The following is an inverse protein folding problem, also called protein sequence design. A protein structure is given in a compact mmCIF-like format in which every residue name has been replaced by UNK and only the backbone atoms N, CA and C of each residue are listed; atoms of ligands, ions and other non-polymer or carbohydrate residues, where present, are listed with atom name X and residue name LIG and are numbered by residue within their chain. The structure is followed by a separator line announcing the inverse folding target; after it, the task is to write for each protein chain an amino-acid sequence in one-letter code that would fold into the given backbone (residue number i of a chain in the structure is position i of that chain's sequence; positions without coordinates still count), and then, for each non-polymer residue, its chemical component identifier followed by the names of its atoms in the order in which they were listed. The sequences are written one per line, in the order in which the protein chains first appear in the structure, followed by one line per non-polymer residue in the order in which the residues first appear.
data_IF_804039591982
#
_entry.id   IF_804039591982
#
_cell.length_a   1.000
_cell.length_b   1.000
_cell.length_c   1.000
_cell.angle_alpha   90.00
_cell.angle_beta   90.00
_cell.angle_gamma   90.00
#
_symmetry.space_group_name_H-M   'P 1'
#
loop_
_entity.id
_entity.type
_entity.pdbx_description
1 polymer ?
#
# COMPACT_ATOMS: atom_id res chain seq x y z
N UNK A 1 12.91 25.73 8.15
CA UNK A 1 12.00 25.28 6.89
C UNK A 1 11.68 24.11 6.91
N UNK A 2 10.31 24.00 6.45
CA UNK A 2 9.64 22.83 6.20
C UNK A 2 10.14 22.11 5.19
N UNK A 3 10.46 20.89 5.00
CA UNK A 3 10.94 19.97 3.92
C UNK A 3 9.74 19.54 3.12
N UNK A 4 9.62 19.94 1.41
CA UNK A 4 9.04 19.72 0.31
C UNK A 4 7.55 18.98 1.20
N UNK A 5 8.11 17.37 1.17
CA UNK A 5 7.03 16.79 1.58
C UNK A 5 6.35 16.34 2.97
N UNK A 6 6.99 17.61 3.97
CA UNK A 6 5.66 17.84 5.19
C UNK A 6 4.64 19.07 4.63
N UNK A 7 4.91 19.31 3.50
CA UNK A 7 3.59 20.54 3.26
C UNK A 7 2.41 19.65 2.84
N UNK A 8 2.62 18.39 2.25
CA UNK A 8 0.94 17.51 2.29
C UNK A 8 -0.13 17.34 3.35
N UNK A 9 -1.05 17.97 2.90
CA UNK A 9 -2.28 18.35 3.81
C UNK A 9 -3.08 17.23 3.56
N UNK A 10 -2.93 16.15 2.59
CA UNK A 10 -3.62 15.00 1.85
C UNK A 10 -3.48 14.00 2.96
N UNK A 11 -4.97 13.66 3.59
CA UNK A 11 -5.43 12.94 4.58
C UNK A 11 -5.15 11.54 4.17
N UNK A 12 -4.33 11.08 3.21
CA UNK A 12 -3.85 9.67 3.30
C UNK A 12 -2.97 9.18 3.89
N UNK A 13 -2.70 8.13 4.40
CA UNK A 13 -1.97 7.38 5.83
C UNK A 13 -0.79 7.33 4.87
N UNK A 14 -0.62 6.78 3.93
CA UNK A 14 0.90 6.83 2.90
C UNK A 14 1.48 7.88 3.30
N UNK A 15 1.23 9.66 3.19
CA UNK A 15 1.97 10.14 3.14
C UNK A 15 2.50 10.68 4.30
N UNK A 16 1.65 9.76 5.64
CA UNK A 16 2.05 10.29 7.00
C UNK A 16 3.28 9.25 7.36
N UNK A 17 2.77 7.98 6.49
CA UNK A 17 4.17 7.38 7.13
C UNK A 17 5.13 7.84 6.06
N UNK A 18 5.52 8.16 5.04
CA UNK A 18 6.47 8.48 4.17
C UNK A 18 7.29 9.54 4.93
N UNK A 19 6.67 10.32 5.62
CA UNK A 19 7.34 11.65 6.39
C UNK A 19 7.28 10.73 7.51
N UNK A 20 6.66 10.26 8.63
CA UNK A 20 7.25 9.68 9.69
C UNK A 20 8.48 9.02 9.46
N UNK A 21 8.74 7.88 8.19
CA UNK A 21 9.94 7.26 7.91
C UNK A 21 11.15 8.42 7.75
N UNK A 22 10.75 9.56 7.13
CA UNK A 22 11.97 10.81 6.75
C UNK A 22 11.86 11.44 8.11
N UNK A 23 11.52 11.66 9.06
CA UNK A 23 11.49 12.40 10.81
C UNK A 23 12.51 11.55 10.76
N UNK A 24 11.89 9.95 11.18
CA UNK A 24 12.79 8.89 11.83
C UNK A 24 14.33 9.05 11.42
N UNK A 25 14.80 9.06 9.84
CA UNK A 25 15.80 8.76 9.20
C UNK A 25 16.84 10.57 9.75
N UNK A 26 16.39 10.76 9.63
CA UNK A 26 16.49 12.57 9.95
C UNK A 26 16.83 13.09 11.79
N UNK A 27 16.20 12.59 12.37
CA UNK A 27 16.19 12.34 13.87
C UNK A 27 17.90 11.51 14.49
N UNK A 28 17.95 10.68 13.18
CA UNK A 28 19.30 9.36 13.22
C UNK A 28 20.58 10.01 13.02
N UNK A 29 20.43 11.35 12.15
CA UNK A 29 21.49 12.11 11.27
C UNK A 29 21.50 11.56 9.68
N UNK A 30 20.71 10.55 9.28
CA UNK A 30 20.71 10.35 7.86
C UNK A 30 20.23 11.48 7.39
N UNK A 31 20.76 11.91 6.28
CA UNK A 31 20.83 12.72 5.37
C UNK A 31 19.63 12.14 4.00
N UNK A 32 18.47 12.55 4.21
CA UNK A 32 17.42 12.04 3.53
C UNK A 32 16.75 12.58 2.15
N UNK A 33 16.47 12.37 0.96
CA UNK A 33 16.27 12.06 -0.37
C UNK A 33 14.73 11.36 0.02
N UNK A 34 13.69 12.23 -0.26
CA UNK A 34 12.78 11.72 -0.79
C UNK A 34 11.92 11.88 -1.96
N UNK A 35 11.59 11.11 -2.83
CA UNK A 35 11.11 11.10 -4.68
C UNK A 35 9.75 10.61 -4.61
N UNK A 36 8.86 11.05 -5.50
CA UNK A 36 7.73 10.18 -5.62
C UNK A 36 7.83 9.11 -5.76
N UNK A 37 6.85 8.51 -5.47
CA UNK A 37 6.62 6.93 -5.83
C UNK A 37 6.55 6.60 -7.53
N UNK A 38 6.15 7.43 -8.27
CA UNK A 38 6.37 6.92 -9.83
C UNK A 38 6.80 7.99 -10.35
N UNK A 39 8.15 8.24 -9.69
CA UNK A 39 9.25 9.01 -10.31
C UNK A 39 10.59 8.06 -10.70
N UNK A 40 10.42 7.48 -11.88
CA UNK A 40 10.91 6.11 -12.68
C UNK A 40 12.47 6.61 -13.12
N UNK A 41 12.54 8.17 -13.06
CA UNK A 41 13.83 9.07 -13.41
C UNK A 41 14.89 9.27 -12.90
N UNK A 42 14.33 9.03 -11.50
CA UNK A 42 15.86 9.04 -10.74
C UNK A 42 16.99 8.55 -10.30
N UNK A 43 18.02 9.36 -10.28
CA UNK A 43 19.23 8.53 -10.37
C UNK A 43 20.42 8.37 -9.20
N UNK A 44 20.52 7.22 -8.11
CA UNK A 44 21.19 7.89 -6.85
C UNK A 44 22.32 8.85 -7.35
N UNK A 45 22.47 10.22 -7.08
CA UNK A 45 23.68 10.85 -7.01
C UNK A 45 25.07 10.62 -6.18
N UNK A 46 24.61 9.81 -5.05
CA UNK A 46 25.69 9.31 -3.53
C UNK A 46 25.36 8.23 -3.38
N UNK A 47 26.44 7.46 -2.44
CA UNK A 47 26.50 6.26 -1.94
C UNK A 47 25.33 6.41 -0.76
N UNK A 48 24.22 5.94 -1.14
CA UNK A 48 23.14 5.33 0.01
C UNK A 48 23.43 4.06 0.69
N UNK A 49 23.07 4.63 2.05
CA UNK A 49 23.40 3.71 3.00
C UNK A 49 21.96 2.38 3.25
N UNK A 50 20.58 3.40 2.68
CA UNK A 50 19.29 2.83 2.71
C UNK A 50 18.36 3.20 1.63
N UNK A 51 17.79 2.31 1.28
CA UNK A 51 16.90 2.68 -0.05
C UNK A 51 15.23 1.94 0.58
N UNK A 52 14.56 2.73 0.15
CA UNK A 52 13.67 2.00 1.00
C UNK A 52 11.93 2.36 0.04
N UNK A 53 11.83 1.52 -0.76
CA UNK A 53 11.34 1.59 -1.75
C UNK A 53 9.30 0.78 -1.33
N UNK A 54 8.44 1.86 -2.23
CA UNK A 54 7.29 1.06 -2.17
C UNK A 54 6.71 0.28 -3.22
N UNK A 55 7.23 0.64 -4.27
CA UNK A 55 6.63 -0.75 -5.36
C UNK A 55 7.12 -0.40 -6.64
N UNK A 56 7.88 0.41 -7.05
CA UNK A 56 7.98 0.76 -8.86
C UNK A 56 9.78 0.59 -8.79
N UNK A 57 10.52 1.19 -8.03
CA UNK A 57 11.83 1.76 -7.91
C UNK A 57 12.96 0.23 -7.30
N UNK A 58 12.77 -0.42 -6.69
CA UNK A 58 13.87 -1.08 -6.31
C UNK A 58 14.62 -1.73 -7.22
N UNK A 59 14.15 -2.50 -8.28
CA UNK A 59 14.67 -3.31 -9.40
C UNK A 59 15.74 -2.19 -10.23
N UNK A 60 15.16 -1.32 -10.26
CA UNK A 60 15.94 -0.52 -11.21
C UNK A 60 17.25 0.39 -9.99
N UNK A 61 17.01 0.36 -9.17
CA UNK A 61 18.03 1.16 -8.64
C UNK A 61 18.64 0.46 -7.67
N UNK A 62 18.32 -1.12 -7.75
CA UNK A 62 19.43 -1.81 -6.85
C UNK A 62 20.93 -1.95 -7.53
N UNK A 63 20.48 -1.93 -9.31
CA UNK A 63 21.80 -1.70 -10.14
C UNK A 63 22.33 -0.64 -9.90
N UNK A 64 21.63 0.41 -9.18
CA UNK A 64 22.95 1.49 -8.75
C UNK A 64 23.50 1.80 -7.86
N UNK A 65 22.87 0.88 -6.99
CA UNK A 65 23.39 1.85 -5.30
C UNK A 65 24.20 0.42 -4.96
N UNK A 66 25.21 1.44 -3.90
CA UNK A 66 26.28 0.67 -3.66
C UNK A 66 25.54 -0.96 -3.08
N UNK A 67 26.68 -1.75 -3.31
CA UNK A 67 26.54 -3.53 -2.61
C UNK A 67 25.75 -3.02 -0.95
N UNK A 68 26.61 -2.37 -0.04
CA UNK A 68 25.97 -2.32 1.15
C UNK A 68 24.92 -1.76 1.41
N UNK A 69 24.12 -0.90 -0.01
CA UNK A 69 23.16 -0.11 1.00
C UNK A 69 21.88 -1.27 1.06
N UNK A 70 21.59 -1.19 2.23
CA UNK A 70 20.04 -1.96 2.75
C UNK A 70 19.10 -1.22 1.83
N UNK A 71 18.24 -2.10 1.26
CA UNK A 71 17.13 -2.14 0.38
C UNK A 71 15.73 -2.88 0.71
N UNK A 72 15.09 -1.85 1.39
CA UNK A 72 13.57 -2.14 1.59
C UNK A 72 12.36 -1.69 1.00
N UNK A 73 11.55 -3.04 0.95
CA UNK A 73 10.18 -2.68 0.52
C UNK A 73 9.02 -2.59 1.25
N UNK A 74 9.01 -1.14 1.13
CA UNK A 74 8.04 -1.04 2.37
C UNK A 74 6.27 -1.38 1.43
N UNK A 75 5.56 -2.31 2.28
CA UNK A 75 4.45 -2.93 1.82
C UNK A 75 3.25 -2.31 2.27
N UNK A 76 2.07 -1.90 1.35
CA UNK A 76 1.05 -1.61 1.78
C UNK A 76 -0.11 -1.93 1.40
N UNK A 77 0.03 -2.83 0.44
CA UNK A 77 -1.09 -3.96 0.43
C UNK A 77 -0.28 -5.26 -0.37
N UNK A 78 -1.18 -6.04 -0.91
CA UNK A 78 -0.73 -7.44 -1.11
C UNK A 78 -0.23 -7.47 -2.75
N UNK A 79 0.64 -8.11 -3.03
CA UNK A 79 1.87 -8.29 -3.99
C UNK A 79 1.05 -7.81 -5.47
N UNK A 80 0.67 -6.95 -6.28
CA UNK A 80 0.02 -7.12 -7.81
C UNK A 80 -0.08 -8.20 -8.23
N UNK A 81 0.52 -9.47 -8.58
CA UNK A 81 0.17 -10.32 -9.03
C UNK A 81 -0.93 -10.84 -8.38
N UNK A 82 -1.05 -11.00 -6.81
CA UNK A 82 -1.97 -11.07 -6.23
C UNK A 82 -3.25 -10.63 -6.40
N UNK A 83 -2.87 -9.10 -5.91
CA UNK A 83 -4.23 -8.35 -7.16
C UNK A 83 -5.04 -8.75 -7.52
N UNK A 84 -4.02 -8.63 -8.86
CA UNK A 84 -4.71 -8.23 -10.09
C UNK A 84 -6.07 -9.96 -10.34
N UNK A 85 -5.17 -11.21 -9.69
CA UNK A 85 -5.75 -12.00 -9.69
C UNK A 85 -6.80 -12.06 -8.60
N UNK A 86 -7.15 -12.03 -7.82
CA UNK A 86 -8.06 -11.26 -6.66
C UNK A 86 -9.51 -10.65 -7.61
N UNK A 87 -9.13 -9.64 -7.88
CA UNK A 87 -9.85 -8.64 -9.21
C UNK A 87 -10.52 -9.79 -9.78
N UNK A 88 -9.41 -10.09 -10.67
CA UNK A 88 -10.38 -11.29 -11.82
C UNK A 88 -11.00 -12.33 -11.34
N UNK A 89 -10.93 -13.03 -10.48
CA UNK A 89 -11.66 -14.17 -9.68
C UNK A 89 -12.99 -12.96 -9.17
N UNK A 90 -13.10 -12.33 -8.50
CA UNK A 90 -14.31 -11.30 -8.19
C UNK A 90 -15.16 -10.89 -9.43
N UNK A 91 -14.50 -10.46 -10.28
CA UNK A 91 -15.35 -10.15 -11.57
C UNK A 91 -16.12 -11.21 -12.23
N UNK A 92 -15.29 -12.31 -12.11
CA UNK A 92 -15.60 -13.81 -12.61
C UNK A 92 -17.17 -14.15 -11.74
N UNK A 93 -16.97 -14.26 -10.55
CA UNK A 93 -17.84 -14.22 -9.81
C UNK A 93 -19.31 -13.09 -9.91
N UNK A 94 -19.02 -12.22 -9.88
CA UNK A 94 -19.62 -11.26 -9.98
C UNK A 94 -20.59 -11.82 -11.64
N UNK A 95 -20.29 -12.20 -12.83
CA UNK A 95 -20.32 -12.66 -14.23
C UNK A 95 -21.42 -13.70 -13.60
N UNK A 96 -20.77 -15.32 -12.91
CA UNK A 96 -21.70 -15.71 -12.75
C UNK A 96 -22.81 -15.61 -12.40
N UNK A 97 -23.02 -14.43 -11.40
CA UNK A 97 -24.54 -14.44 -10.42
C UNK A 97 -25.64 -13.45 -11.45
N UNK A 98 -24.36 -12.68 -12.30
CA UNK A 98 -25.46 -11.44 -12.65
C UNK A 98 -25.64 -11.68 -14.17
N UNK A 99 -24.57 -12.71 -14.97
CA UNK A 99 -24.27 -12.36 -16.04
C UNK A 99 -23.64 -11.22 -16.50
N UNK A 100 -23.41 -9.81 -15.92
CA UNK A 100 -22.67 -8.98 -16.02
C UNK A 100 -21.15 -8.96 -16.26
N UNK A 101 -20.33 -8.74 -17.76
CA UNK A 101 -19.28 -8.86 -17.57
C UNK A 101 -18.26 -7.18 -17.86
N UNK A 102 -17.72 -7.45 -16.90
CA UNK A 102 -17.07 -6.25 -16.34
C UNK A 102 -15.14 -6.44 -16.56
N UNK A 103 -15.02 -4.94 -17.06
CA UNK A 103 -13.10 -5.33 -17.25
C UNK A 103 -12.58 -4.98 -15.77
N UNK A 104 -10.78 -5.58 -15.38
CA UNK A 104 -10.43 -5.46 -14.89
C UNK A 104 -9.68 -3.63 -14.46
N UNK A 105 -9.76 -2.71 -13.59
CA UNK A 105 -9.58 -1.69 -13.32
C UNK A 105 -8.34 -1.24 -12.63
N UNK A 106 -7.96 -2.22 -12.03
CA UNK A 106 -6.65 -2.03 -10.80
C UNK A 106 -5.26 -3.04 -11.55
N UNK A 107 -4.80 -2.83 -12.36
CA UNK A 107 -4.40 -3.56 -12.80
C UNK A 107 -2.77 -3.07 -12.36
N UNK A 108 -2.45 -3.47 -11.43
CA UNK A 108 -1.19 -3.41 -10.80
C UNK A 108 0.37 -3.80 -11.94
N UNK A 109 1.61 -3.26 -12.97
CA UNK A 109 2.34 -3.91 -13.24
C UNK A 109 2.99 -4.89 -12.49
N UNK A 110 3.11 -6.26 -12.39
CA UNK A 110 4.19 -7.05 -11.67
C UNK A 110 5.49 -6.90 -11.88
N UNK A 111 6.38 -5.79 -10.94
CA UNK A 111 7.69 -5.43 -11.26
C UNK A 111 8.95 -6.64 -10.56
N UNK A 112 7.85 -7.41 -9.89
CA UNK A 112 8.69 -8.34 -8.69
C UNK A 112 9.99 -7.58 -7.70
N UNK A 113 9.45 -6.36 -7.59
CA UNK A 113 10.62 -5.59 -6.39
C UNK A 113 11.12 -6.03 -5.52
N UNK A 114 10.12 -6.72 -4.79
CA UNK A 114 10.40 -7.59 -3.54
C UNK A 114 11.65 -8.35 -3.69
N UNK A 115 11.56 -8.92 -5.11
CA UNK A 115 13.47 -9.89 -5.12
C UNK A 115 14.56 -8.89 -4.80
N UNK A 116 14.91 -8.08 -5.06
CA UNK A 116 15.87 -7.03 -5.00
C UNK A 116 15.93 -5.59 -3.40
N UNK A 117 15.06 -6.70 -2.90
CA UNK A 117 15.34 -6.12 -1.40
C UNK A 117 16.01 -7.32 -0.09
N UNK A 118 16.81 -6.18 0.50
CA UNK A 118 17.25 -7.04 1.78
C UNK A 118 15.75 -7.85 2.41
N UNK A 119 14.92 -6.88 2.72
CA UNK A 119 14.10 -6.97 3.58
C UNK A 119 13.01 -6.61 3.14
N UNK A 120 12.07 -7.03 3.72
CA UNK A 120 10.01 -6.41 3.47
C UNK A 120 9.62 -6.46 4.85
N UNK A 121 8.88 -4.88 4.61
CA UNK A 121 8.51 -4.36 5.85
C UNK A 121 6.85 -3.94 5.24
N UNK A 122 5.77 -3.83 6.23
CA UNK A 122 4.71 -3.53 6.16
C UNK A 122 3.62 -4.09 7.05
N UNK A 123 2.47 -2.77 6.52
CA UNK A 123 1.16 -3.97 7.43
C UNK A 123 0.53 -5.16 6.87
N UNK A 124 -0.25 -6.20 7.26
CA UNK A 124 -0.42 -7.06 7.12
C UNK A 124 -1.19 -8.45 7.82
N UNK A 125 -1.86 -8.67 7.21
CA UNK A 125 -2.26 -10.21 7.53
C UNK A 125 -1.79 -11.27 6.82
N UNK A 126 -1.67 -12.47 7.34
CA UNK A 126 -0.81 -13.73 6.87
C UNK A 126 -1.08 -13.72 5.21
N UNK A 127 -2.50 -13.21 4.77
CA UNK A 127 -2.38 -13.78 3.21
C UNK A 127 -1.48 -12.66 2.92
N UNK A 128 -2.01 -11.26 3.13
CA UNK A 128 -0.87 -10.05 2.76
C UNK A 128 0.66 -10.86 2.49
N UNK A 129 0.76 -10.80 3.66
CA UNK A 129 2.62 -11.47 3.63
C UNK A 129 2.64 -12.87 2.70
N UNK A 130 1.99 -14.17 2.53
CA UNK A 130 2.40 -14.96 1.94
C UNK A 130 1.94 -14.67 0.40
N UNK A 131 1.40 -13.59 -0.24
CA UNK A 131 1.67 -13.05 -1.49
C UNK A 131 2.64 -12.34 -2.00
N UNK A 132 3.74 -12.13 -1.18
CA UNK A 132 5.29 -11.84 -1.02
C UNK A 132 5.80 -13.29 -1.15
N UNK A 133 5.86 -14.36 -0.87
CA UNK A 133 6.92 -15.45 -0.62
C UNK A 133 7.49 -16.21 -1.25
N UNK A 134 7.13 -15.30 -3.02
CA UNK A 134 8.08 -15.85 -3.84
C UNK A 134 9.47 -14.94 -4.40
N UNK A 135 9.19 -14.01 -3.28
CA UNK A 135 10.97 -13.25 -2.81
C UNK A 135 11.93 -13.99 -2.14
N UNK A 136 11.15 -14.56 -1.49
CA UNK A 136 11.98 -15.15 0.02
C UNK A 136 12.78 -14.51 0.48
N UNK A 137 12.16 -13.32 1.22
CA UNK A 137 12.74 -12.28 2.25
C UNK A 137 12.09 -12.57 3.08
N UNK A 138 12.68 -11.91 4.88
CA UNK A 138 12.81 -12.09 6.00
C UNK A 138 11.14 -10.99 5.62
N UNK A 139 10.28 -10.94 6.42
CA UNK A 139 8.95 -9.90 6.28
C UNK A 139 8.61 -9.50 8.15
N UNK A 140 8.99 -8.32 8.05
CA UNK A 140 8.61 -7.30 9.32
C UNK A 140 7.27 -6.39 9.18
N UNK A 141 6.43 -7.24 10.45
CA UNK A 141 5.09 -6.37 10.55
C UNK A 141 5.89 -4.98 11.11
N UNK A 142 5.13 -4.01 10.72
CA UNK A 142 4.75 -2.65 10.99
C UNK A 142 3.04 -2.44 11.34
N UNK A 143 3.18 -1.95 12.67
CA UNK A 143 1.02 -1.66 12.75
C UNK A 143 0.68 -0.82 12.16
N UNK A 144 -0.69 -1.30 11.19
CA UNK A 144 -1.45 -0.08 10.52
C UNK A 144 -1.46 1.43 11.10
N UNK A 145 -0.68 2.55 10.26
CA UNK A 145 -0.63 3.57 10.65
C UNK A 145 -2.16 4.43 10.49
N UNK A 146 -2.85 4.93 11.69
CA UNK A 146 -4.11 5.76 11.53
C UNK A 146 -4.16 7.22 12.05
N UNK A 147 -4.21 8.37 11.19
CA UNK A 147 -4.01 9.66 11.96
C UNK A 147 -5.63 9.71 12.98
N UNK A 148 -5.65 10.15 13.93
CA UNK A 148 -6.68 10.44 15.20
C UNK A 148 -7.39 11.55 14.60
N UNK A 149 -8.40 11.25 13.71
CA UNK A 149 -9.13 12.49 12.90
C UNK A 149 -10.43 12.91 13.57
N UNK A 150 -11.14 11.76 14.45
CA UNK A 150 -12.32 12.32 15.06
C UNK A 150 -12.57 11.51 16.45
N UNK A 151 -12.83 12.50 17.28
CA UNK A 151 -13.45 12.01 18.77
C UNK A 151 -14.47 11.04 19.04
N UNK A 152 -14.44 9.62 19.74
CA UNK A 152 -15.19 9.29 19.90
C UNK A 152 -16.68 9.39 20.59
N UNK A 153 -17.68 9.78 19.45
CA UNK A 153 -18.60 10.14 20.04
C UNK A 153 -19.91 8.52 20.60
N UNK A 154 -20.06 8.44 21.94
CA UNK A 154 -21.20 7.36 22.48
C UNK A 154 -22.09 7.32 21.13
N UNK A 155 -22.46 6.35 20.79
CA UNK A 155 -23.76 6.71 19.95
C UNK A 155 -24.67 5.76 20.55
N UNK A 156 -26.57 5.84 20.32
CA UNK A 156 -27.21 5.67 20.73
C UNK A 156 -27.78 4.27 19.57
N UNK A 157 -26.97 3.14 20.25
CA UNK A 157 -27.62 1.82 19.21
C UNK A 157 -29.04 1.46 18.75
N UNK A 158 -30.24 2.27 20.11
CA UNK A 158 -31.26 2.00 19.33
C UNK A 158 -31.77 2.62 18.24
N UNK A 159 -31.50 3.78 17.88
CA UNK A 159 -31.09 4.93 17.20
C UNK A 159 -30.10 4.35 15.81
N UNK A 160 -29.66 3.42 15.62
CA UNK A 160 -28.99 3.13 14.44
C UNK A 160 -28.90 1.50 14.39
N UNK A 161 -29.67 0.73 15.14
CA UNK A 161 -29.72 -0.70 14.64
C UNK A 161 -30.22 -1.20 13.23
N UNK A 162 -31.18 -0.30 12.63
CA UNK A 162 -31.43 -0.29 11.17
C UNK A 162 -31.02 0.43 10.43
N UNK A 163 -29.90 1.03 10.76
CA UNK A 163 -29.05 1.98 9.72
C UNK A 163 -27.92 1.58 9.48
N UNK A 164 -27.88 0.89 8.08
CA UNK A 164 -27.03 0.16 7.25
C UNK A 164 -25.52 1.40 6.36
N UNK A 165 -24.66 1.60 6.45
CA UNK A 165 -23.86 2.04 5.93
C UNK A 165 -22.54 0.99 5.12
N UNK A 166 -22.42 1.00 3.77
CA UNK A 166 -21.69 0.73 3.02
C UNK A 166 -20.34 1.50 2.99
N UNK A 167 -19.25 1.85 3.21
CA UNK A 167 -18.13 2.86 2.96
C UNK A 167 -17.14 2.30 2.07
N UNK A 168 -17.37 3.07 1.18
CA UNK A 168 -15.68 2.74 -0.18
C UNK A 168 -16.12 3.40 -1.05
N UNK A 169 -14.68 3.61 -1.83
CA UNK A 169 -14.25 4.82 -2.90
C UNK A 169 -14.78 4.01 -3.93
N UNK A 170 -13.58 4.41 -5.29
CA UNK A 170 -13.61 3.83 -6.47
C UNK A 170 -13.52 2.52 -5.91
N UNK A 171 -13.81 1.21 -6.92
CA UNK A 171 -13.78 -0.46 -7.32
C UNK A 171 -15.03 -0.73 -6.10
N UNK A 172 -16.06 -0.35 -6.45
CA UNK A 172 -17.51 -0.61 -5.36
C UNK A 172 -17.61 -2.40 -5.64
N UNK A 173 -17.30 -2.79 -6.74
CA UNK A 173 -17.11 -4.71 -6.94
C UNK A 173 -16.30 -5.40 -6.12
N UNK A 174 -14.97 -4.69 -5.61
CA UNK A 174 -13.83 -5.06 -5.05
C UNK A 174 -14.19 -4.85 -3.86
N UNK A 175 -15.11 -3.31 -3.22
CA UNK A 175 -15.54 -3.16 -2.00
C UNK A 175 -17.24 -4.34 -1.51
N UNK A 176 -17.23 -4.66 -2.40
CA UNK A 176 -18.67 -6.12 -2.13
C UNK A 176 -19.82 -5.10 -1.49
N UNK A 177 -20.39 -3.84 -2.50
CA UNK A 177 -20.97 -3.19 -2.68
C UNK A 177 -22.17 -3.83 -3.61
N UNK A 178 -22.02 -4.63 -4.42
CA UNK A 178 -22.98 -5.68 -5.08
C UNK A 178 -23.31 -6.55 -4.31
N UNK A 179 -22.62 -7.49 -3.56
CA UNK A 179 -23.12 -7.84 -1.93
C UNK A 179 -24.22 -7.02 -1.66
N UNK A 180 -23.94 -6.23 -0.65
CA UNK A 180 -24.40 -5.62 -0.14
C UNK A 180 -25.95 -5.43 -0.68
N UNK A 181 -25.77 -4.88 -1.92
CA UNK A 181 -26.97 -4.58 -2.70
C UNK A 181 -27.98 -5.87 -2.87
N UNK A 182 -27.30 -6.72 -2.92
CA UNK A 182 -28.54 -7.98 -3.23
C UNK A 182 -28.56 -8.63 -2.03
N UNK A 183 -28.13 -7.92 -0.97
CA UNK A 183 -28.52 -8.72 0.82
C UNK A 183 -29.25 -7.94 1.66
N UNK A 184 -30.05 -6.72 0.46
CA UNK A 184 -30.69 -5.81 0.57
C UNK A 184 -31.99 -5.92 -0.39
N UNK A 185 -31.70 -6.89 -1.08
CA UNK A 185 -32.98 -7.10 -2.63
C UNK A 185 -34.03 -8.13 -2.35
#
# INVERSE_FOLDING_TARGET
TTLPWQKHTDPHSNYWEATKIADILLEKNFTVHVIDWNNTKFLPCKPYQICIDINKNLKRLSEQLPKNCKKIMHIVSASPTFQNQQEKDRLNLLQMRTGLILQQKRLESDTQNAKYADYIEGFGNSTIRASYDYAHKPIFDIPISVTKRYDFIKRDQNLSKNKFVWFGGGGAILKGLDLVLESFA
#
